data_IF_117906578372
#
_entry.id   IF_117906578372
#
_cell.length_a   1.000
_cell.length_b   1.000
_cell.length_c   1.000
_cell.angle_alpha   90.00
_cell.angle_beta   90.00
_cell.angle_gamma   90.00
#
_symmetry.space_group_name_H-M   'P 1'
#
loop_
_entity.id
_entity.type
_entity.pdbx_description
1 polymer ?
#
# COMPACT_ATOMS: atom_id res chain seq x y z
N UNK A 1 -4.51 23.36 -0.68
CA UNK A 1 -3.54 22.23 -0.70
C UNK A 1 -3.83 20.64 -0.19
N UNK A 2 -4.33 19.78 -0.94
CA UNK A 2 -4.90 18.61 -0.23
C UNK A 2 -3.43 18.22 0.61
N UNK A 3 -3.15 18.24 1.67
CA UNK A 3 -2.17 17.60 2.47
C UNK A 3 -2.66 15.82 2.35
N UNK A 4 -1.87 15.21 1.71
CA UNK A 4 -1.76 13.66 1.31
C UNK A 4 -1.95 13.32 3.20
N UNK A 5 -2.56 12.84 3.19
CA UNK A 5 -2.89 11.83 4.74
C UNK A 5 -2.00 11.04 4.18
N UNK A 6 -1.40 10.45 5.39
CA UNK A 6 -0.74 8.57 5.59
C UNK A 6 -1.78 7.66 4.72
N UNK A 7 -3.34 7.33 5.53
CA UNK A 7 -4.29 7.13 5.37
C UNK A 7 -4.49 7.06 3.62
N UNK A 8 -4.20 8.06 2.49
CA UNK A 8 -3.95 8.43 1.30
C UNK A 8 -2.92 7.68 0.32
N UNK A 9 -1.81 7.77 1.22
CA UNK A 9 -0.31 7.28 0.44
C UNK A 9 -0.69 5.20 0.50
N UNK A 10 -1.30 4.96 2.21
CA UNK A 10 -1.24 3.47 1.84
C UNK A 10 -2.65 3.10 0.84
N UNK A 11 -3.73 3.95 1.07
CA UNK A 11 -4.82 3.30 -0.32
C UNK A 11 -3.87 3.27 -1.62
N UNK A 12 -3.00 4.25 -2.18
CA UNK A 12 -2.68 4.24 -3.27
C UNK A 12 -1.69 3.38 -3.31
N UNK A 13 -1.00 2.82 -2.41
CA UNK A 13 -0.13 1.64 -2.46
C UNK A 13 -0.57 0.45 -2.55
N UNK A 14 -1.82 0.04 -1.85
CA UNK A 14 -2.57 -0.84 -1.81
C UNK A 14 -3.52 -1.10 -3.16
N UNK A 15 -3.94 -0.10 -3.45
CA UNK A 15 -4.34 -0.36 -5.00
C UNK A 15 -3.63 0.21 -6.21
N UNK A 16 -2.17 0.05 -5.95
CA UNK A 16 -1.31 -0.18 -6.89
C UNK A 16 -1.16 -2.29 -7.15
N UNK A 17 -1.17 -2.80 -5.63
CA UNK A 17 -1.19 -3.96 -5.00
C UNK A 17 -2.25 -4.75 -5.80
N UNK A 18 -3.16 -3.94 -5.43
CA UNK A 18 -4.50 -4.63 -5.93
C UNK A 18 -4.43 -5.51 -7.03
N UNK A 19 -3.72 -5.75 -8.05
CA UNK A 19 -3.37 -6.47 -8.91
C UNK A 19 -3.17 -7.67 -9.28
N UNK A 20 -2.10 -7.41 -8.26
CA UNK A 20 -1.42 -8.77 -7.99
C UNK A 20 -0.32 -8.76 -9.16
N UNK A 21 1.10 -8.68 -8.30
CA UNK A 21 2.56 -8.21 -8.85
C UNK A 21 2.88 -6.95 -9.27
N UNK A 22 2.69 -6.10 -7.95
CA UNK A 22 3.08 -4.74 -8.17
C UNK A 22 4.37 -4.88 -7.54
N UNK A 23 5.44 -4.48 -8.49
CA UNK A 23 6.70 -3.95 -8.14
C UNK A 23 7.06 -2.54 -7.66
N UNK A 24 8.11 -2.69 -6.72
CA UNK A 24 8.25 -1.13 -5.95
C UNK A 24 8.78 -0.39 -6.83
N UNK A 25 9.06 -0.11 -8.19
CA UNK A 25 9.10 0.83 -8.98
C UNK A 25 7.73 1.15 -9.18
N UNK A 26 6.53 0.42 -9.50
CA UNK A 26 5.17 0.39 -9.46
C UNK A 26 4.53 1.46 -8.11
N UNK A 27 5.02 0.86 -7.09
CA UNK A 27 4.79 1.22 -6.10
C UNK A 27 4.90 3.15 -6.04
N UNK A 28 6.35 3.25 -6.36
CA UNK A 28 6.69 4.55 -5.64
C UNK A 28 6.30 5.63 -6.54
N UNK A 29 6.24 5.46 -8.29
CA UNK A 29 5.31 6.09 -9.04
C UNK A 29 3.93 6.57 -8.89
N UNK A 30 3.42 4.96 -8.51
CA UNK A 30 1.81 5.47 -7.77
C UNK A 30 1.46 6.20 -7.04
N UNK A 31 2.14 5.80 -5.41
CA UNK A 31 2.05 6.55 -4.50
C UNK A 31 2.84 7.70 -4.49
N UNK A 32 3.89 8.36 -5.87
CA UNK A 32 4.58 9.75 -5.84
C UNK A 32 5.67 9.52 -4.44
N UNK A 33 6.67 8.36 -4.14
CA UNK A 33 7.17 7.98 -3.21
C UNK A 33 8.76 8.09 -3.16
N UNK A 34 9.31 8.75 -2.88
CA UNK A 34 11.13 8.04 -2.89
C UNK A 34 11.46 6.33 -2.54
N UNK A 35 12.15 5.70 -2.87
CA UNK A 35 12.54 4.34 -2.29
C UNK A 35 12.46 4.03 -0.70
N UNK A 36 13.42 5.20 -0.19
CA UNK A 36 13.53 5.29 1.24
C UNK A 36 12.06 5.48 2.02
N UNK A 37 11.14 6.15 1.35
CA UNK A 37 9.94 6.53 1.83
C UNK A 37 9.25 5.38 1.59
N UNK A 38 9.06 4.92 0.48
CA UNK A 38 8.06 3.58 0.44
C UNK A 38 8.58 2.17 1.23
N UNK A 39 10.21 2.26 1.46
CA UNK A 39 10.70 1.35 2.08
C UNK A 39 10.24 1.23 3.91
N UNK A 40 9.90 2.76 4.18
CA UNK A 40 9.08 2.92 5.52
C UNK A 40 7.76 2.80 5.56
N UNK A 41 7.13 2.77 4.28
CA UNK A 41 5.75 2.48 4.20
C UNK A 41 5.61 1.23 4.07
N UNK A 42 6.09 0.55 3.94
CA UNK A 42 6.09 -0.94 3.51
C UNK A 42 6.35 -1.57 4.69
N UNK A 43 7.37 -0.90 5.46
CA UNK A 43 7.61 -1.86 7.03
C UNK A 43 6.60 -1.11 7.61
N UNK A 44 6.11 -0.19 8.13
CA UNK A 44 4.88 0.24 8.54
C UNK A 44 3.98 -0.64 8.25
N UNK A 45 3.23 -0.81 6.85
CA UNK A 45 1.95 -1.57 6.72
C UNK A 45 2.70 -3.20 6.81
N UNK A 46 3.76 -3.81 6.73
CA UNK A 46 4.11 -5.17 7.42
C UNK A 46 4.29 -5.26 9.08
N UNK A 47 4.95 -4.27 9.31
CA UNK A 47 4.94 -4.28 11.23
C UNK A 47 3.48 -3.67 11.93
N UNK A 48 3.17 -2.30 11.52
CA UNK A 48 2.99 -1.54 12.68
C UNK A 48 1.53 -1.37 12.11
N UNK A 49 0.57 -1.23 11.46
CA UNK A 49 -1.07 -0.66 11.48
C UNK A 49 -1.91 -1.71 11.88
N UNK A 50 -1.87 -3.24 11.83
CA UNK A 50 -2.52 -4.18 12.37
C UNK A 50 -2.17 -5.60 12.36
N UNK A 51 -1.97 -6.28 13.59
CA UNK A 51 -1.38 -7.56 13.64
C UNK A 51 -2.00 -8.95 12.41
N UNK A 52 -1.94 -8.49 11.28
CA UNK A 52 -2.67 -9.36 10.32
C UNK A 52 -2.57 -8.49 9.08
N UNK A 53 -1.11 -8.20 8.11
CA UNK A 53 -0.70 -7.43 6.90
C UNK A 53 -1.71 -7.42 5.83
N UNK A 54 -1.75 -6.11 5.37
CA UNK A 54 -2.58 -5.51 4.10
C UNK A 54 -2.18 -5.87 3.07
N UNK A 55 -0.97 -6.04 3.22
CA UNK A 55 -0.61 -6.35 1.41
C UNK A 55 0.93 -7.92 2.36
N UNK A 56 1.03 -8.60 1.33
CA UNK A 56 2.13 -10.38 1.22
C UNK A 56 3.52 -9.88 0.39
N UNK A 57 4.17 -10.24 0.77
CA UNK A 57 5.20 -10.79 -0.40
C UNK A 57 5.16 -11.48 -0.92
N UNK A 58 4.94 -11.86 -2.30
CA UNK A 58 4.92 -13.29 -2.91
C UNK A 58 5.99 -13.94 -3.55
N UNK A 59 7.44 -13.39 -3.35
CA UNK A 59 8.36 -13.59 -3.87
C UNK A 59 8.97 -12.58 -5.30
N UNK A 60 9.71 -12.99 -6.16
CA UNK A 60 10.55 -12.00 -6.95
C UNK A 60 9.88 -10.69 -7.10
N UNK A 61 10.41 -10.00 -6.43
CA UNK A 61 9.71 -8.50 -5.71
C UNK A 61 8.31 -7.84 -6.18
N UNK A 62 7.55 -9.21 -5.94
CA UNK A 62 5.98 -8.27 -6.46
C UNK A 62 5.49 -8.69 -4.68
N UNK A 63 4.66 -7.65 -4.53
CA UNK A 63 3.36 -7.44 -3.57
C UNK A 63 2.52 -7.77 -4.11
N UNK A 64 1.64 -8.58 -3.13
CA UNK A 64 0.05 -8.45 -3.24
C UNK A 64 -0.96 -8.00 -2.14
N UNK A 65 -2.02 -7.14 -2.28
CA UNK A 65 -3.03 -6.69 -1.36
C UNK A 65 -3.69 -7.83 -0.99
N UNK A 66 -3.92 -8.11 0.53
CA UNK A 66 -4.60 -8.80 1.31
C UNK A 66 -6.25 -8.43 1.06
N UNK A 67 -6.76 -9.75 1.66
CA UNK A 67 -8.03 -9.31 1.82
C UNK A 67 -8.20 -8.13 3.34
N UNK A 68 -7.94 -8.56 3.95
CA UNK A 68 -7.88 -7.19 4.97
C UNK A 68 -7.62 -5.94 4.48
N UNK A 69 -6.93 -5.76 3.21
CA UNK A 69 -6.06 -4.39 2.61
C UNK A 69 -6.92 -3.88 1.41
N UNK A 70 -7.76 -5.00 0.86
CA UNK A 70 -8.50 -4.68 0.13
C UNK A 70 -10.04 -3.95 0.78
N UNK A 71 -10.49 -4.44 2.17
CA UNK A 71 -11.90 -4.37 2.83
C UNK A 71 -11.06 -2.94 2.89
N UNK A 72 -10.20 -2.01 3.72
CA UNK A 72 -9.36 -1.02 3.88
C UNK A 72 -9.64 -0.09 2.67
N UNK A 73 -9.54 -0.85 1.33
CA UNK A 73 -9.53 -0.13 0.15
C UNK A 73 -11.03 0.68 0.14
N UNK A 74 -12.27 -0.64 0.50
CA UNK A 74 -13.52 -0.10 0.31
C UNK A 74 -13.62 0.60 1.05
N UNK A 75 -13.67 0.72 2.13
CA UNK A 75 -13.72 1.71 3.28
C UNK A 75 -13.72 3.23 3.08
N UNK A 76 -12.27 3.50 2.04
CA UNK A 76 -11.36 4.67 1.74
C UNK A 76 -12.22 4.79 0.64
N UNK A 77 -12.96 4.11 0.11
CA UNK A 77 -13.59 4.46 -1.44
C UNK A 77 -15.17 4.94 -0.93
N UNK A 78 -15.75 4.52 -0.05
CA UNK A 78 -16.92 5.17 0.08
C UNK A 78 -16.98 6.32 1.46
N UNK A 79 -15.87 6.48 1.47
CA UNK A 79 -15.91 7.58 2.47
C UNK A 79 -15.59 9.18 1.33
N UNK A 80 -15.57 9.01 0.29
CA UNK A 80 -15.08 9.85 -0.44
C UNK A 80 -16.33 10.80 -1.00
#
# INVERSE_FOLDING_TARGET
MKYRSRSDIVGLILDAANGGGATKTKLMHKAYLSFNQLREYLALLEKKVIKNGLIEYKGDQTYRTTQKGIRLLQIQNTIG
#
